data_IF_131242088518
#
_entry.id   IF_131242088518
#
_cell.length_a   1.000
_cell.length_b   1.000
_cell.length_c   1.000
_cell.angle_alpha   90.00
_cell.angle_beta   90.00
_cell.angle_gamma   90.00
#
_symmetry.space_group_name_H-M   'P 1'
#
loop_
_entity.id
_entity.type
_entity.pdbx_description
1 polymer ?
#
# COMPACT_ATOMS: atom_id res chain seq x y z
N UNK A 1 -11.46 19.30 -17.77
CA UNK A 1 -10.39 19.80 -16.85
C UNK A 1 -10.45 20.13 -15.23
N UNK A 2 -11.72 20.41 -14.98
CA UNK A 2 -12.21 20.87 -13.07
C UNK A 2 -12.67 19.80 -12.55
N UNK A 3 -13.19 18.60 -13.90
CA UNK A 3 -13.50 16.83 -13.11
C UNK A 3 -12.18 16.69 -12.78
N UNK A 4 -10.59 16.52 -13.17
CA UNK A 4 -9.68 15.66 -12.59
C UNK A 4 -8.80 16.73 -11.85
N UNK A 5 -8.56 17.91 -12.05
CA UNK A 5 -7.68 19.02 -11.48
C UNK A 5 -8.90 19.85 -10.35
N UNK A 6 -8.07 20.38 -9.51
CA UNK A 6 -8.23 21.56 -8.36
C UNK A 6 -8.24 22.76 -9.08
N UNK A 7 -8.85 23.71 -8.35
CA UNK A 7 -8.90 24.95 -8.95
C UNK A 7 -7.31 25.57 -9.16
N UNK A 8 -6.33 25.06 -7.84
CA UNK A 8 -5.40 25.70 -7.38
C UNK A 8 -4.45 25.02 -8.89
N UNK A 9 -4.34 23.71 -8.78
CA UNK A 9 -3.94 23.43 -9.37
C UNK A 9 -3.91 23.93 -11.19
N UNK A 10 -5.34 23.99 -11.61
CA UNK A 10 -5.41 24.33 -12.82
C UNK A 10 -4.67 26.33 -12.53
N UNK A 11 -5.03 26.84 -11.96
CA UNK A 11 -4.60 27.79 -11.82
C UNK A 11 -3.01 28.03 -11.74
N UNK A 12 -2.10 26.98 -10.82
CA UNK A 12 -0.79 26.88 -11.48
C UNK A 12 -0.29 26.65 -12.50
N UNK A 13 -1.08 26.42 -13.63
CA UNK A 13 -0.65 25.80 -14.89
C UNK A 13 0.35 24.83 -15.05
N UNK A 14 0.43 23.82 -14.16
CA UNK A 14 1.65 23.02 -14.09
C UNK A 14 1.54 22.56 -15.93
N UNK A 15 3.02 21.84 -16.26
CA UNK A 15 3.19 21.03 -17.32
C UNK A 15 2.10 19.65 -17.68
N UNK A 16 1.94 19.38 -16.75
CA UNK A 16 0.45 18.19 -16.45
C UNK A 16 -0.87 18.51 -17.21
N UNK A 17 -1.07 19.70 -16.30
CA UNK A 17 -2.04 20.55 -16.86
C UNK A 17 -2.74 21.00 -18.22
N UNK A 18 -1.05 21.57 -18.67
CA UNK A 18 -0.50 21.78 -20.01
C UNK A 18 -0.91 20.69 -20.79
N UNK A 19 -0.09 19.14 -20.78
CA UNK A 19 -0.23 18.46 -21.05
C UNK A 19 -1.56 17.69 -21.40
N UNK A 20 -2.45 17.45 -20.34
CA UNK A 20 -3.96 17.06 -20.47
C UNK A 20 -4.50 17.72 -21.27
N UNK A 21 -4.26 19.47 -21.20
CA UNK A 21 -5.06 20.13 -22.17
C UNK A 21 -4.99 19.83 -23.98
N UNK A 22 -3.72 19.78 -23.86
CA UNK A 22 -3.34 19.38 -25.31
C UNK A 22 -3.81 17.88 -26.12
N UNK A 23 -3.74 16.78 -24.80
CA UNK A 23 -4.00 15.77 -25.24
C UNK A 23 -5.90 15.76 -25.74
N UNK A 24 -6.79 16.37 -24.81
CA UNK A 24 -8.22 16.49 -24.76
C UNK A 24 -7.60 17.74 -26.48
N UNK A 25 -7.52 18.65 -26.60
CA UNK A 25 -7.51 19.21 -27.82
C UNK A 25 -7.46 18.63 -29.29
N UNK A 26 -6.19 17.53 -29.06
CA UNK A 26 -5.64 16.99 -30.36
C UNK A 26 -6.46 15.38 -29.63
N UNK A 27 -7.43 15.24 -29.48
CA UNK A 27 -8.04 13.81 -29.68
C UNK A 27 -8.94 13.34 -31.04
N UNK A 28 -8.39 12.61 -31.32
CA UNK A 28 -9.41 12.10 -32.91
C UNK A 28 -10.68 11.66 -32.94
N UNK A 29 -11.20 11.77 -31.62
CA UNK A 29 -12.80 11.70 -31.87
C UNK A 29 -13.74 12.46 -30.45
N UNK A 30 -13.64 13.46 -30.72
CA UNK A 30 -14.42 14.69 -29.63
C UNK A 30 -15.79 14.30 -29.69
N UNK A 31 -16.46 13.81 -30.60
CA UNK A 31 -17.94 13.06 -30.34
C UNK A 31 -18.04 12.33 -29.43
N UNK A 32 -17.05 10.98 -29.67
CA UNK A 32 -16.99 10.05 -28.72
C UNK A 32 -16.72 10.43 -27.27
N UNK A 33 -16.07 11.22 -26.99
CA UNK A 33 -15.12 11.80 -25.76
C UNK A 33 -16.69 12.52 -25.03
N UNK A 34 -17.43 13.71 -26.16
CA UNK A 34 -18.17 14.19 -25.65
C UNK A 34 -19.16 13.34 -24.94
N UNK A 35 -19.89 11.88 -25.70
CA UNK A 35 -21.17 11.24 -25.27
C UNK A 35 -20.56 10.54 -24.52
N UNK A 36 -19.44 10.18 -24.38
CA UNK A 36 -18.51 9.36 -22.82
C UNK A 36 -18.72 10.55 -21.63
N UNK A 37 -18.79 11.51 -21.71
CA UNK A 37 -18.73 12.82 -20.64
C UNK A 37 -20.45 12.74 -20.13
N UNK A 38 -21.21 13.11 -21.21
CA UNK A 38 -22.34 12.85 -20.86
C UNK A 38 -23.14 11.52 -20.25
N UNK A 39 -22.80 10.48 -20.61
CA UNK A 39 -23.01 9.12 -19.91
C UNK A 39 -22.60 8.86 -17.99
N UNK A 40 -21.41 9.58 -18.36
CA UNK A 40 -20.82 10.09 -16.90
C UNK A 40 -21.56 10.99 -16.15
N UNK A 41 -21.99 11.99 -16.66
CA UNK A 41 -22.76 13.02 -16.06
C UNK A 41 -24.36 12.15 -15.95
N UNK A 42 -25.16 11.71 -16.53
CA UNK A 42 -26.39 11.36 -16.54
C UNK A 42 -26.30 9.97 -15.75
N UNK A 43 -25.03 9.41 -15.03
CA UNK A 43 -24.92 8.48 -14.06
C UNK A 43 -25.93 8.11 -12.89
N UNK A 44 -26.30 7.37 -12.64
CA UNK A 44 -27.58 6.78 -11.62
C UNK A 44 -26.60 6.63 -10.52
N UNK A 45 -26.92 6.76 -9.50
CA UNK A 45 -26.46 6.79 -8.31
C UNK A 45 -26.43 5.47 -7.34
N UNK A 46 -25.04 4.85 -7.48
CA UNK A 46 -24.45 3.73 -6.85
C UNK A 46 -25.04 3.89 -5.70
N UNK A 47 -25.86 2.55 -5.12
CA UNK A 47 -26.66 2.26 -4.08
C UNK A 47 -25.93 1.66 -3.13
N UNK A 48 -25.13 2.14 -2.15
CA UNK A 48 -23.89 1.44 -1.51
C UNK A 48 -24.55 2.04 0.07
N UNK A 49 -24.40 0.51 0.83
CA UNK A 49 -25.21 0.58 2.23
C UNK A 49 -24.00 -0.31 3.18
N UNK A 50 -24.01 -0.21 4.09
CA UNK A 50 -23.42 -1.26 4.81
C UNK A 50 -23.93 -2.56 4.88
N UNK A 51 -24.80 -3.11 4.62
CA UNK A 51 -25.41 -4.49 4.30
C UNK A 51 -25.48 -4.88 2.81
N UNK A 52 -25.08 -3.58 1.98
CA UNK A 52 -24.65 -4.01 0.50
C UNK A 52 -23.74 -3.17 -0.37
N UNK A 53 -23.13 -3.90 0.28
CA UNK A 53 -21.64 -3.32 -0.58
C UNK A 53 -20.78 -4.18 -1.01
N UNK A 54 -19.54 -3.96 -1.76
CA UNK A 54 -18.92 -4.78 -2.57
C UNK A 54 -18.02 -5.59 -1.50
N UNK A 55 -18.26 -7.21 -2.47
CA UNK A 55 -18.10 -8.14 -1.88
C UNK A 55 -16.50 -8.76 -1.92
N UNK A 56 -15.94 -7.75 -2.24
CA UNK A 56 -14.49 -7.92 -2.46
C UNK A 56 -13.46 -6.83 -1.84
N UNK A 57 -12.50 -7.12 -1.42
CA UNK A 57 -11.27 -5.96 -0.99
C UNK A 57 -11.58 -4.48 -1.63
N UNK A 58 -11.77 -3.53 -1.16
CA UNK A 58 -11.64 -2.01 -2.01
C UNK A 58 -10.36 -1.28 -1.31
N UNK A 59 -9.46 -0.44 -2.28
CA UNK A 59 -8.64 0.44 -1.90
C UNK A 59 -8.78 1.44 -2.20
N UNK A 60 -9.72 2.08 -1.74
CA UNK A 60 -10.25 3.80 -2.23
C UNK A 60 -9.25 4.89 -1.64
N UNK A 61 -8.82 5.16 -3.40
CA UNK A 61 -7.86 6.55 -3.12
C UNK A 61 -8.25 7.92 -3.58
N UNK A 62 -7.67 8.60 -2.80
CA UNK A 62 -8.08 10.23 -3.35
C UNK A 62 -6.92 11.41 -2.37
N UNK A 63 -6.59 11.61 -3.47
CA UNK A 63 -5.68 13.19 -3.15
C UNK A 63 -6.10 14.21 -2.50
N UNK A 64 -5.29 14.88 -1.00
CA UNK A 64 -5.96 15.85 0.03
C UNK A 64 -6.23 16.82 -0.80
N UNK A 65 -5.94 16.97 -2.04
CA UNK A 65 -6.53 18.82 -3.00
C UNK A 65 -7.20 18.29 -4.32
N UNK A 66 -7.85 17.03 -3.78
CA UNK A 66 -8.37 16.64 -5.51
C UNK A 66 -9.87 17.09 -5.12
N UNK A 67 -10.62 17.67 -6.59
CA UNK A 67 -11.82 18.07 -6.51
C UNK A 67 -12.77 17.06 -6.05
N UNK A 68 -12.66 15.90 -5.93
CA UNK A 68 -13.58 15.33 -5.81
C UNK A 68 -13.53 14.43 -3.98
N UNK A 69 -12.58 14.66 -3.32
CA UNK A 69 -12.08 14.32 -2.16
C UNK A 69 -13.52 14.13 -1.20
N UNK A 70 -14.31 15.14 -1.55
CA UNK A 70 -15.44 14.92 -0.05
C UNK A 70 -16.46 13.86 -0.54
N UNK A 71 -16.72 13.85 -1.94
CA UNK A 71 -17.17 12.70 -2.84
C UNK A 71 -16.34 11.14 -2.52
N UNK A 72 -15.21 11.11 -2.48
CA UNK A 72 -14.26 9.55 -1.82
C UNK A 72 -14.24 9.38 -0.54
N UNK A 73 -14.92 10.60 0.39
CA UNK A 73 -15.25 10.30 1.55
C UNK A 73 -16.66 9.95 2.36
N UNK A 74 -17.25 10.43 1.12
CA UNK A 74 -18.82 10.21 1.47
C UNK A 74 -18.82 8.65 1.14
N UNK A 75 -18.21 8.23 -0.29
CA UNK A 75 -18.04 6.54 -0.57
C UNK A 75 -17.55 5.91 0.62
N UNK A 76 -16.50 6.23 0.74
CA UNK A 76 -15.82 5.65 1.89
C UNK A 76 -16.92 4.95 3.54
N UNK A 77 -17.93 6.00 3.90
CA UNK A 77 -18.86 6.12 4.72
C UNK A 77 -19.49 4.89 4.54
N UNK A 78 -20.16 4.71 3.02
CA UNK A 78 -21.20 3.57 2.90
C UNK A 78 -20.58 1.91 2.57
N UNK A 79 -19.19 2.49 2.55
CA UNK A 79 -18.18 0.93 2.48
C UNK A 79 -18.34 0.30 4.04
N UNK A 80 -18.02 -0.83 3.68
CA UNK A 80 -17.55 -2.11 4.67
C UNK A 80 -16.12 -1.90 5.48
N UNK A 81 -15.94 -1.20 6.52
CA UNK A 81 -14.52 -0.84 7.18
C UNK A 81 -13.66 -1.64 7.12
N UNK A 82 -14.12 -3.31 7.12
CA UNK A 82 -13.18 -4.43 7.27
C UNK A 82 -12.23 -4.98 6.22
N UNK A 83 -13.30 -4.77 4.95
CA UNK A 83 -12.79 -4.86 3.82
C UNK A 83 -12.39 -3.75 2.84
N UNK A 84 -12.54 -2.72 3.43
CA UNK A 84 -12.29 -1.27 2.96
C UNK A 84 -10.99 -0.44 3.21
N UNK A 85 -9.51 -0.15 2.51
CA UNK A 85 -8.68 0.39 2.83
C UNK A 85 -8.81 1.86 2.37
N UNK A 86 -8.87 2.65 3.07
CA UNK A 86 -8.90 4.24 2.55
C UNK A 86 -7.86 4.70 2.57
N UNK A 87 -7.14 5.31 1.52
CA UNK A 87 -5.93 6.29 1.32
C UNK A 87 -5.84 7.76 1.19
N UNK A 88 -6.67 8.85 1.83
CA UNK A 88 -5.70 10.04 1.58
C UNK A 88 -4.47 10.52 1.51
N UNK A 89 -4.31 10.59 -0.26
CA UNK A 89 -2.82 11.12 -0.30
C UNK A 89 -2.27 12.16 0.14
N UNK A 90 -1.64 12.91 1.11
CA UNK A 90 -1.33 14.10 1.04
C UNK A 90 -0.29 14.91 -0.11
N UNK A 91 -0.44 15.76 0.34
CA UNK A 91 0.01 17.18 -1.03
C UNK A 91 -0.26 16.30 -2.69
N UNK A 92 -1.51 15.76 -2.49
CA UNK A 92 -1.65 14.80 -3.97
C UNK A 92 -3.17 15.78 -4.49
N UNK A 93 -3.36 16.19 -5.94
CA UNK A 93 -4.43 16.87 -6.39
C UNK A 93 -5.34 15.53 -6.53
N UNK A 94 -5.66 16.09 -8.53
CA UNK A 94 -6.61 15.11 -8.59
C UNK A 94 -6.53 13.78 -9.32
N UNK A 95 -5.10 13.87 -9.51
CA UNK A 95 -4.13 12.36 -10.63
C UNK A 95 -2.55 12.20 -9.32
N UNK A 96 -3.27 11.49 -8.81
CA UNK A 96 -1.98 10.82 -7.41
C UNK A 96 -1.26 9.91 -8.32
N UNK A 97 -1.84 9.04 -9.64
CA UNK A 97 -1.46 7.99 -10.02
C UNK A 97 -0.18 8.77 -11.09
N UNK A 98 -0.15 10.04 -11.40
CA UNK A 98 0.93 10.54 -12.41
C UNK A 98 1.42 11.58 -11.21
N UNK A 99 1.38 11.91 -10.61
CA UNK A 99 1.99 13.18 -9.62
C UNK A 99 2.58 12.07 -8.99
N UNK A 100 2.21 11.46 -7.41
CA UNK A 100 3.13 10.56 -6.73
C UNK A 100 2.79 9.26 -7.18
N UNK A 101 3.43 8.98 -7.94
CA UNK A 101 3.04 6.90 -8.78
C UNK A 101 4.15 6.20 -7.94
N UNK A 102 5.37 6.52 -7.35
CA UNK A 102 6.04 5.95 -6.02
C UNK A 102 5.46 5.61 -4.74
N UNK A 103 4.67 6.38 -3.70
CA UNK A 103 3.74 6.37 -3.24
C UNK A 103 2.77 5.37 -3.48
N UNK A 104 1.54 5.72 -4.49
CA UNK A 104 0.56 4.69 -4.87
C UNK A 104 1.25 3.44 -5.27
N UNK A 105 2.11 3.05 -5.87
CA UNK A 105 2.36 1.85 -5.91
C UNK A 105 3.06 1.27 -4.80
N UNK A 106 3.90 1.53 -3.58
CA UNK A 106 4.09 1.69 -2.32
C UNK A 106 2.81 0.81 -1.58
N UNK A 107 1.47 1.51 -1.74
CA UNK A 107 0.34 1.37 -0.93
C UNK A 107 -0.21 0.14 -1.55
N UNK A 108 -0.26 0.47 -3.30
CA UNK A 108 -0.92 -1.00 -3.61
C UNK A 108 -0.12 -2.11 -3.87
N UNK A 109 0.97 -2.22 -3.35
CA UNK A 109 1.86 -3.31 -2.95
C UNK A 109 1.49 -3.85 -1.75
N UNK A 110 1.34 -2.97 -0.77
CA UNK A 110 0.71 -3.17 0.37
C UNK A 110 -0.88 -3.78 0.67
N UNK A 111 -1.22 -3.36 -0.05
CA UNK A 111 -2.94 -3.85 -0.30
C UNK A 111 -2.80 -5.25 -1.08
N UNK A 112 -2.29 -5.62 -1.87
CA UNK A 112 -2.28 -6.72 -2.69
C UNK A 112 -1.87 -7.74 -1.58
N UNK A 113 -0.33 -7.29 -1.01
CA UNK A 113 0.01 -8.31 0.06
C UNK A 113 -1.25 -9.15 1.31
N UNK A 114 -1.84 -7.97 1.66
CA UNK A 114 -3.05 -8.14 2.53
C UNK A 114 -4.28 -8.94 1.67
N UNK A 115 -4.48 -9.15 0.47
CA UNK A 115 -4.99 -10.19 0.24
C UNK A 115 -4.05 -11.68 -0.06
N UNK A 116 -3.01 -11.59 0.38
CA UNK A 116 -2.17 -13.02 0.66
C UNK A 116 -1.45 -13.19 -0.62
N UNK A 117 -1.23 -12.06 -1.91
CA UNK A 117 -0.41 -12.14 -3.33
C UNK A 117 1.07 -11.54 -3.11
N UNK A 118 1.29 -11.42 -3.48
CA UNK A 118 3.21 -11.22 -3.97
C UNK A 118 3.85 -11.64 -2.48
N UNK A 119 4.02 -12.51 -1.55
CA UNK A 119 4.03 -13.13 -0.12
C UNK A 119 5.81 -12.72 -0.03
N UNK A 120 6.37 -12.55 -1.37
CA UNK A 120 7.86 -12.68 -1.27
C UNK A 120 8.53 -11.38 -1.67
N UNK A 121 7.59 -10.29 -2.06
CA UNK A 121 7.88 -8.95 -1.81
C UNK A 121 9.21 -8.17 -0.52
N UNK A 122 9.77 -7.93 -0.41
CA UNK A 122 10.13 -7.33 0.38
C UNK A 122 9.28 -5.78 1.58
N UNK A 123 9.07 -5.93 2.35
CA UNK A 123 8.38 -4.68 3.04
C UNK A 123 9.72 -3.69 3.03
N UNK A 124 9.72 -2.48 2.07
CA UNK A 124 10.89 -1.68 1.60
C UNK A 124 10.96 -0.70 3.64
N UNK A 125 9.86 -0.87 4.16
CA UNK A 125 10.11 -0.27 5.39
C UNK A 125 10.68 -0.97 6.68
N UNK A 126 10.33 -2.33 6.60
CA UNK A 126 10.52 -2.96 7.47
C UNK A 126 11.70 -4.00 7.30
N UNK A 127 12.45 -4.40 6.18
CA UNK A 127 13.38 -4.69 5.73
C UNK A 127 15.40 -3.85 6.42
N UNK A 128 14.65 -2.28 6.16
CA UNK A 128 15.61 -1.46 6.86
C UNK A 128 15.73 -1.43 8.75
N UNK A 129 14.52 -2.31 9.26
CA UNK A 129 14.77 -2.09 10.90
C UNK A 129 15.55 -3.57 10.74
N UNK A 130 16.76 -3.63 10.04
CA UNK A 130 17.85 -5.16 11.18
C UNK A 130 18.38 -3.52 11.67
N UNK A 131 18.25 -3.29 12.62
CA UNK A 131 19.48 -2.49 13.87
C UNK A 131 20.39 -3.81 13.80
N UNK A 132 21.74 -4.05 13.31
CA UNK A 132 22.67 -4.66 13.64
C UNK A 132 22.45 -4.17 15.32
N UNK A 133 22.43 -4.77 16.17
CA UNK A 133 23.20 -4.32 17.42
C UNK A 133 24.54 -4.92 17.82
N UNK A 134 25.22 -3.60 17.44
CA UNK A 134 26.95 -3.69 17.63
C UNK A 134 26.80 -4.09 19.77
N UNK A 135 26.63 -5.43 19.53
CA UNK A 135 27.16 -5.66 21.25
C UNK A 135 28.76 -5.55 20.91
N UNK A 136 29.22 -5.01 22.18
CA UNK A 136 30.20 -4.01 22.53
C UNK A 136 31.51 -5.14 22.07
N UNK A 137 32.95 -4.51 22.17
CA UNK A 137 34.86 -5.30 22.27
C UNK A 137 34.51 -5.55 23.29
N UNK A 138 34.86 -6.94 23.36
CA UNK A 138 36.06 -7.94 23.51
C UNK A 138 35.46 -9.29 23.30
N UNK A 139 36.44 -9.97 22.54
CA UNK A 139 36.80 -11.30 22.62
C UNK A 139 37.63 -12.17 22.07
N UNK A 140 39.04 -12.36 21.81
CA UNK A 140 39.66 -12.29 21.76
C UNK A 140 39.67 -14.10 20.53
N UNK A 141 40.38 -14.06 19.67
CA UNK A 141 40.57 -15.27 18.57
C UNK A 141 39.44 -16.29 18.35
N UNK A 142 39.50 -16.31 17.40
CA UNK A 142 38.43 -17.43 16.62
C UNK A 142 38.09 -17.58 14.86
N UNK A 143 38.72 -17.81 14.66
CA UNK A 143 38.21 -18.26 12.87
C UNK A 143 37.21 -19.11 12.52
N UNK A 144 35.97 -18.22 12.07
CA UNK A 144 34.75 -18.89 11.98
C UNK A 144 34.82 -18.87 10.07
N UNK A 145 34.62 -19.89 9.89
CA UNK A 145 34.16 -20.51 8.53
C UNK A 145 32.70 -20.27 8.52
N UNK A 146 31.84 -19.96 6.97
CA UNK A 146 30.79 -19.50 6.77
C UNK A 146 30.46 -20.51 6.96
N UNK A 147 29.03 -20.82 7.56
CA UNK A 147 28.19 -21.72 7.67
C UNK A 147 26.68 -21.52 7.09
N UNK A 148 26.35 -22.01 5.80
CA UNK A 148 24.99 -21.81 5.24
C UNK A 148 24.23 -22.37 6.38
N UNK A 149 23.32 -22.91 6.56
CA UNK A 149 21.62 -23.25 6.88
C UNK A 149 21.08 -23.41 5.88
N UNK A 150 21.49 -24.24 5.62
CA UNK A 150 20.26 -25.34 3.98
C UNK A 150 19.42 -26.09 5.20
N UNK A 151 18.22 -25.82 5.31
CA UNK A 151 17.14 -27.16 5.77
C UNK A 151 17.35 -28.07 5.47
N UNK A 152 17.57 -29.53 5.34
CA UNK A 152 17.61 -30.84 5.33
C UNK A 152 16.69 -31.31 6.52
N UNK A 153 15.73 -32.06 6.01
CA UNK A 153 15.47 -32.60 7.21
C UNK A 153 15.86 -34.40 7.70
N UNK A 154 14.62 -35.24 8.26
CA UNK A 154 14.97 -36.23 8.40
C UNK A 154 15.51 -36.66 9.92
N UNK A 155 14.34 -37.63 10.71
CA UNK A 155 14.52 -38.80 11.13
C UNK A 155 16.05 -39.16 12.52
N UNK A 156 15.06 -39.10 13.71
CA UNK A 156 15.81 -40.81 14.52
C UNK A 156 17.07 -40.63 15.52
N UNK A 157 16.48 -40.96 16.55
CA UNK A 157 17.34 -41.49 17.38
C UNK A 157 18.17 -41.00 18.68
N UNK A 158 17.21 -41.16 19.64
CA UNK A 158 18.07 -41.60 21.07
C UNK A 158 18.35 -40.92 22.13
N UNK A 159 17.44 -40.41 23.52
CA UNK A 159 18.19 -39.82 24.77
C UNK A 159 19.51 -40.89 25.29
N UNK A 160 20.33 -40.23 25.90
CA UNK A 160 19.99 -40.14 27.40
C UNK A 160 20.63 -39.20 28.39
N UNK A 161 20.82 -39.38 30.06
CA UNK A 161 20.18 -39.34 30.51
C UNK A 161 20.31 -37.77 31.80
N UNK A 162 19.24 -37.24 32.24
CA UNK A 162 19.42 -36.35 33.42
C UNK A 162 20.38 -36.35 34.50
N UNK A 163 20.95 -36.01 35.34
CA UNK A 163 21.49 -36.07 36.50
C UNK A 163 21.22 -35.08 37.71
N UNK A 164 20.23 -35.86 38.58
CA UNK A 164 19.56 -34.88 39.97
C UNK A 164 20.85 -34.34 40.77
N UNK A 165 20.67 -33.23 41.17
CA UNK A 165 21.13 -33.20 42.44
C UNK A 165 20.47 -32.08 43.71
N UNK A 166 20.50 -32.23 44.86
CA UNK A 166 19.63 -32.09 45.32
C UNK A 166 20.20 -30.86 46.68
N UNK A 167 19.61 -30.19 47.32
CA UNK A 167 19.83 -29.28 47.71
C UNK A 167 20.31 -29.30 49.32
N UNK A 168 21.52 -28.90 49.51
CA UNK A 168 21.64 -28.94 51.09
C UNK A 168 22.45 -27.53 51.87
N UNK A 169 21.37 -26.97 52.69
CA UNK A 169 21.94 -25.42 53.20
C UNK A 169 22.64 -25.80 55.05
N UNK A 170 23.60 -25.56 54.93
CA UNK A 170 23.97 -25.22 56.46
C UNK A 170 24.10 -24.09 57.08
N UNK A 171 23.89 -24.04 58.40
CA UNK A 171 23.90 -23.29 59.34
C UNK A 171 24.68 -21.92 59.86
#
# INVERSE_FOLDING_TARGET
MTHLFSQEELSAHTELVQTHRERMNKAPHVGNIELFWKAYNSRSQLHLDRNNTFKCPVMLVVGDQAPYEEAAVECNSKLDPTTTSFLKMADAGGQPQITQPAKLTEAFKYFIQGMGYMASSCMTRLSRSRTTSMSSSYSMDGSRSRSRTLSQGSQGGQMPPSPSQTMEVSC
#
